data_IF_763457267160
#
_entry.id   IF_763457267160
#
_cell.length_a   1.000
_cell.length_b   1.000
_cell.length_c   1.000
_cell.angle_alpha   90.00
_cell.angle_beta   90.00
_cell.angle_gamma   90.00
#
_symmetry.space_group_name_H-M   'P 1'
#
loop_
_entity.id
_entity.type
_entity.pdbx_description
1 polymer ?
#
# COMPACT_ATOMS: atom_id res chain seq x y z
N UNK A 1 -21.81 -22.90 11.12
CA UNK A 1 -20.46 -21.89 11.20
C UNK A 1 -19.21 -21.61 10.35
N UNK A 2 -20.18 -20.98 9.37
CA UNK A 2 -19.12 -21.02 8.19
C UNK A 2 -17.66 -20.24 9.16
N UNK A 3 -16.62 -21.05 8.94
CA UNK A 3 -15.25 -20.55 9.40
C UNK A 3 -14.74 -19.53 8.41
N UNK A 4 -15.20 -18.40 9.11
CA UNK A 4 -14.67 -16.76 8.43
C UNK A 4 -13.11 -16.86 8.50
N UNK A 5 -12.39 -17.20 7.96
CA UNK A 5 -10.91 -17.33 7.23
C UNK A 5 -10.50 -16.00 7.97
N UNK A 6 -10.05 -15.89 9.18
CA UNK A 6 -9.11 -15.20 9.79
C UNK A 6 -7.65 -15.35 9.37
N UNK A 7 -8.29 -13.91 8.74
CA UNK A 7 -7.06 -12.78 7.81
C UNK A 7 -5.66 -13.95 7.52
N UNK A 8 -5.93 -14.07 5.73
CA UNK A 8 -4.74 -13.86 5.38
C UNK A 8 -5.17 -12.62 4.15
N UNK A 9 -4.29 -11.77 4.01
CA UNK A 9 -3.75 -10.58 2.94
C UNK A 9 -4.04 -11.82 1.48
N UNK A 10 -4.63 -11.18 0.73
CA UNK A 10 -5.34 -11.74 -0.44
C UNK A 10 -3.84 -11.75 -1.42
N UNK A 11 -3.16 -12.50 -2.16
CA UNK A 11 -2.70 -12.85 -3.01
C UNK A 11 -2.32 -11.71 -3.98
N UNK A 12 -3.65 -10.89 -3.86
CA UNK A 12 -4.17 -9.84 -5.33
C UNK A 12 -3.23 -8.34 -4.19
N UNK A 13 -3.77 -8.52 -2.45
CA UNK A 13 -3.10 -7.14 -2.25
C UNK A 13 -1.74 -7.18 -1.99
N UNK A 14 -1.47 -8.56 -2.45
CA UNK A 14 0.50 -8.19 -2.30
C UNK A 14 0.86 -7.69 -3.87
N UNK A 15 0.30 -7.87 -4.38
CA UNK A 15 0.35 -8.23 -6.27
C UNK A 15 0.57 -6.19 -6.44
N UNK A 16 -0.95 -5.79 -5.64
CA UNK A 16 -0.99 -4.36 -5.61
C UNK A 16 -0.26 -3.44 -5.15
N UNK A 17 0.15 -3.98 -4.08
CA UNK A 17 1.57 -3.27 -2.65
C UNK A 17 2.96 -3.57 -3.59
N UNK A 18 3.38 -5.02 -4.42
CA UNK A 18 4.04 -4.98 -5.30
C UNK A 18 4.88 -4.07 -6.75
N UNK A 19 3.48 -4.03 -7.26
CA UNK A 19 3.07 -3.45 -8.37
C UNK A 19 3.49 -2.00 -7.91
N UNK A 20 3.26 -1.31 -6.93
CA UNK A 20 3.25 -0.01 -6.31
C UNK A 20 4.83 0.12 -6.16
N UNK A 21 5.14 -0.84 -5.53
CA UNK A 21 7.15 -0.55 -5.18
C UNK A 21 7.54 -0.46 -6.73
N UNK A 22 7.41 -1.38 -7.45
CA UNK A 22 8.54 -1.57 -8.61
C UNK A 22 7.88 -0.26 -9.15
N UNK A 23 6.84 0.02 -9.63
CA UNK A 23 6.31 0.71 -10.78
C UNK A 23 5.09 1.84 -10.38
N UNK A 24 5.30 2.91 -9.04
CA UNK A 24 4.22 3.20 -8.74
C UNK A 24 3.68 4.38 -9.95
N UNK A 25 3.78 4.68 -10.64
CA UNK A 25 3.02 5.49 -11.85
C UNK A 25 2.12 4.39 -12.24
N UNK A 26 2.46 2.81 -12.37
CA UNK A 26 1.53 1.79 -12.75
C UNK A 26 0.11 1.52 -12.00
N UNK A 27 0.87 1.17 -10.61
CA UNK A 27 0.29 0.85 -9.45
C UNK A 27 -1.24 1.89 -9.08
N UNK A 28 -0.69 3.38 -9.05
CA UNK A 28 -1.72 4.03 -8.94
C UNK A 28 -2.80 4.21 -9.78
N UNK A 29 -1.86 4.17 -11.05
CA UNK A 29 -3.21 4.15 -12.40
C UNK A 29 -3.98 3.28 -11.75
N UNK A 30 -3.81 1.97 -11.51
CA UNK A 30 -4.41 0.88 -11.57
C UNK A 30 -5.49 0.97 -10.50
N UNK A 31 -4.78 1.76 -9.04
CA UNK A 31 -6.08 1.75 -8.17
C UNK A 31 -6.73 2.74 -8.35
N UNK A 32 -6.54 3.83 -9.51
CA UNK A 32 -7.52 4.95 -9.77
C UNK A 32 -8.86 4.34 -9.76
N UNK A 33 -8.49 3.48 -11.29
CA UNK A 33 -9.27 2.94 -12.21
C UNK A 33 -10.21 1.96 -11.31
N UNK A 34 -9.28 1.15 -10.22
CA UNK A 34 -10.32 -0.16 -9.73
C UNK A 34 -10.95 0.72 -8.17
N UNK A 35 -11.17 1.92 -8.05
CA UNK A 35 -11.59 2.49 -6.78
C UNK A 35 -13.04 2.67 -6.10
N UNK A 36 -13.65 2.08 -7.12
CA UNK A 36 -14.99 2.03 -6.94
C UNK A 36 -15.49 0.58 -6.85
N UNK A 37 -14.63 -0.45 -6.91
CA UNK A 37 -14.82 -1.56 -6.89
C UNK A 37 -14.48 -1.95 -4.89
N UNK A 38 -13.09 -1.07 -4.13
CA UNK A 38 -12.50 -1.47 -3.30
C UNK A 38 -12.90 -0.74 -1.80
N UNK A 39 -13.34 -1.14 -0.82
CA UNK A 39 -13.42 -0.18 0.44
C UNK A 39 -12.85 0.97 0.01
N UNK A 40 -13.18 2.44 0.70
CA UNK A 40 -12.42 3.44 0.83
C UNK A 40 -11.70 3.61 1.46
N UNK A 41 -11.61 2.84 2.83
CA UNK A 41 -10.69 2.93 3.77
C UNK A 41 -9.33 2.39 3.30
N UNK A 42 -9.41 0.72 2.19
CA UNK A 42 -8.23 0.27 1.64
C UNK A 42 -7.84 1.29 0.54
N UNK A 43 -9.05 1.52 -0.35
CA UNK A 43 -7.80 2.25 -1.76
C UNK A 43 -7.60 3.79 -0.79
N UNK A 44 -7.72 4.49 0.21
CA UNK A 44 -7.14 5.88 0.63
C UNK A 44 -5.47 5.15 0.96
N UNK A 45 -5.16 3.97 1.62
CA UNK A 45 -3.87 3.29 1.86
C UNK A 45 -3.39 3.07 0.95
N UNK A 46 -3.59 2.53 -0.12
CA UNK A 46 -3.25 1.50 -1.44
C UNK A 46 -2.75 3.57 -1.99
N UNK A 47 -3.39 4.00 -1.95
CA UNK A 47 -3.16 5.23 -3.23
C UNK A 47 -1.89 6.11 -1.82
N UNK A 48 -2.04 6.57 -0.99
CA UNK A 48 -0.92 7.41 0.10
C UNK A 48 0.10 6.44 -0.31
N UNK A 49 0.29 5.13 -0.29
CA UNK A 49 1.64 4.43 -0.43
C UNK A 49 1.96 4.44 -2.37
N UNK A 50 0.78 3.99 -3.06
CA UNK A 50 1.89 4.47 -4.56
C UNK A 50 2.16 5.82 -4.58
N UNK A 51 1.55 6.85 -4.19
CA UNK A 51 1.84 8.32 -3.89
C UNK A 51 3.44 8.65 -3.26
N UNK A 52 3.41 8.17 -2.08
CA UNK A 52 4.90 7.92 -1.41
C UNK A 52 5.70 7.12 -2.02
N UNK A 53 6.09 5.96 -2.76
CA UNK A 53 6.83 5.63 -3.59
C UNK A 53 6.93 6.39 -4.65
N UNK A 54 6.20 7.24 -5.46
CA UNK A 54 6.30 7.68 -6.90
C UNK A 54 6.77 8.94 -6.34
N UNK A 55 6.69 9.65 -4.89
CA UNK A 55 7.28 10.87 -4.31
C UNK A 55 8.87 10.15 -4.56
N UNK A 56 8.85 9.18 -3.94
CA UNK A 56 10.43 8.54 -3.33
C UNK A 56 10.91 8.71 -4.92
N UNK A 57 10.44 8.20 -5.69
CA UNK A 57 10.98 7.84 -7.74
C UNK A 57 11.53 9.09 -7.56
N UNK A 58 10.22 10.34 -7.85
CA UNK A 58 10.72 11.11 -8.32
C UNK A 58 12.10 11.92 -7.87
N UNK A 59 11.96 12.29 -6.22
CA UNK A 59 12.86 12.74 -5.04
C UNK A 59 14.71 12.03 -5.73
N UNK A 60 14.35 10.79 -6.04
CA UNK A 60 15.85 9.75 -6.23
C UNK A 60 15.85 10.40 -7.78
N UNK A 61 15.38 10.16 -8.77
CA UNK A 61 15.67 10.51 -9.72
C UNK A 61 16.13 12.19 -10.51
N UNK A 62 15.43 13.07 -9.59
CA UNK A 62 15.68 14.29 -10.14
C UNK A 62 16.46 15.29 -8.98
N UNK A 63 16.06 15.25 -7.92
CA UNK A 63 16.60 15.49 -6.62
C UNK A 63 18.09 15.16 -6.31
N UNK A 64 17.63 13.97 -5.23
CA UNK A 64 18.92 13.38 -4.86
C UNK A 64 18.87 12.34 -4.01
N UNK A 65 20.02 11.64 -4.21
CA UNK A 65 20.22 9.38 -4.35
C UNK A 65 20.72 9.62 -3.36
N UNK A 66 20.44 10.55 -2.24
CA UNK A 66 21.31 10.38 -0.31
C UNK A 66 20.65 8.73 -0.11
N UNK A 67 21.60 8.36 0.87
CA UNK A 67 21.16 6.58 0.94
C UNK A 67 19.79 7.13 2.62
N UNK A 68 20.55 8.65 3.41
CA UNK A 68 19.55 8.54 4.30
C UNK A 68 18.20 8.86 3.80
N UNK A 69 17.54 9.53 2.73
CA UNK A 69 16.56 9.63 1.91
C UNK A 69 15.70 8.42 1.74
N UNK A 70 16.24 7.29 1.16
CA UNK A 70 15.95 6.46 0.80
C UNK A 70 15.70 5.03 2.04
N UNK A 71 16.37 5.32 2.80
CA UNK A 71 16.25 4.64 4.03
C UNK A 71 15.29 4.72 4.78
N UNK A 72 14.87 5.94 4.80
CA UNK A 72 13.86 7.23 5.41
C UNK A 72 12.38 6.42 5.31
N UNK A 73 12.21 6.56 3.55
CA UNK A 73 11.55 6.14 2.91
C UNK A 73 11.07 4.78 2.89
N UNK A 74 12.20 3.48 3.01
CA UNK A 74 12.22 2.16 3.17
C UNK A 74 11.19 1.63 4.32
N UNK A 75 11.94 2.63 5.67
CA UNK A 75 10.60 2.24 6.96
C UNK A 75 9.60 2.85 6.54
N UNK A 76 9.18 4.08 6.23
CA UNK A 76 7.90 4.90 5.74
C UNK A 76 6.99 3.64 5.74
N UNK A 77 7.79 2.81 4.40
CA UNK A 77 6.67 1.97 3.46
C UNK A 77 6.18 0.96 4.19
N UNK A 78 7.32 0.35 5.75
CA UNK A 78 7.21 -0.83 6.49
C UNK A 78 6.01 -0.11 7.27
N UNK A 79 6.60 0.94 8.00
CA UNK A 79 5.20 1.17 8.65
C UNK A 79 3.74 1.22 8.14
N UNK A 80 3.73 2.49 6.68
CA UNK A 80 2.62 1.89 6.66
C UNK A 80 1.61 0.58 5.95
N UNK A 81 2.68 -0.42 5.75
CA UNK A 81 2.42 -2.25 5.44
C UNK A 81 2.12 -2.90 6.18
N UNK A 82 2.75 -2.19 7.67
CA UNK A 82 2.21 -2.83 8.95
C UNK A 82 0.86 -2.31 9.69
N UNK A 83 0.72 -0.99 9.25
CA UNK A 83 -0.28 -0.16 9.74
C UNK A 83 -1.41 -0.64 8.55
N UNK A 84 -1.52 -1.39 7.92
CA UNK A 84 -2.75 -1.50 6.50
C UNK A 84 -2.49 -2.85 6.93
N UNK A 85 -1.91 -4.07 7.46
CA UNK A 85 -1.95 -5.22 8.34
C UNK A 85 -2.79 -5.29 9.59
N UNK A 86 -2.09 -4.40 10.41
CA UNK A 86 -3.18 -4.21 11.38
C UNK A 86 -5.11 -3.61 11.65
N UNK A 87 -5.04 -3.10 10.61
CA UNK A 87 -6.15 -2.12 10.29
C UNK A 87 -6.98 -3.22 9.49
N UNK A 88 -6.04 -4.01 9.15
CA UNK A 88 -7.06 -5.56 7.94
C UNK A 88 -7.42 -6.38 8.95
N UNK A 89 -6.49 -6.53 10.00
CA UNK A 89 -6.83 -7.63 11.33
C UNK A 89 -8.12 -7.43 12.02
N UNK A 90 -8.07 -5.63 12.31
CA UNK A 90 -8.97 -5.17 13.03
C UNK A 90 -10.06 -5.49 12.50
N UNK A 91 -10.24 -5.03 11.16
CA UNK A 91 -11.52 -4.54 10.56
C UNK A 91 -12.53 -6.60 10.60
N UNK A 92 -11.48 -7.16 10.49
CA UNK A 92 -12.10 -8.62 10.61
C UNK A 92 -12.53 -9.69 11.71
N UNK A 93 -12.08 -8.72 12.98
CA UNK A 93 -12.41 -8.94 14.29
C UNK A 93 -13.59 -8.69 14.88
N UNK A 94 -13.87 -7.35 14.46
CA UNK A 94 -15.25 -6.64 14.52
C UNK A 94 -15.91 -6.06 13.18
N UNK A 95 -16.62 -7.00 12.65
CA UNK A 95 -17.19 -6.50 11.24
C UNK A 95 -18.37 -5.91 12.13
N UNK A 96 -18.41 -4.83 11.44
CA UNK A 96 -19.47 -4.00 11.97
C UNK A 96 -20.24 -3.78 11.35
#
# INVERSE_FOLDING_TARGET
MKLKTLTTWSFKDKLIFFLCFILPLIGFIYILINRKKWDKKETSLYLLFALTNLSLTITVTFITRDFWIVTLHYIISIILITYFIFTKKTSNINPI
#
